data_IF_618203691763
#
_entry.id   IF_618203691763
#
_cell.length_a   1.000
_cell.length_b   1.000
_cell.length_c   1.000
_cell.angle_alpha   90.00
_cell.angle_beta   90.00
_cell.angle_gamma   90.00
#
_symmetry.space_group_name_H-M   'P 1'
#
loop_
_entity.id
_entity.type
_entity.pdbx_description
1 polymer ?
#
# COMPACT_ATOMS: atom_id res chain seq x y z
N UNK A 1 0.73 -28.87 9.39
CA UNK A 1 -0.16 -29.51 9.00
C UNK A 1 -1.51 -28.87 8.68
N UNK A 2 -1.88 -27.97 7.95
CA UNK A 2 -3.46 -27.19 7.92
C UNK A 2 -4.15 -28.43 6.62
N UNK A 3 -4.99 -28.72 7.08
CA UNK A 3 -6.21 -29.42 6.15
C UNK A 3 -7.22 -28.61 5.71
N UNK A 4 -6.57 -28.65 4.52
CA UNK A 4 -7.40 -27.81 3.99
C UNK A 4 -8.39 -28.71 3.38
N UNK A 5 -9.83 -27.59 3.63
CA UNK A 5 -11.26 -28.45 3.45
C UNK A 5 -11.57 -28.45 1.85
N UNK A 6 -12.38 -29.59 1.66
CA UNK A 6 -12.20 -28.68 0.01
C UNK A 6 -13.52 -28.11 -0.08
N UNK A 7 -13.91 -27.87 -1.75
CA UNK A 7 -14.53 -26.62 -1.80
C UNK A 7 -16.44 -27.47 -1.55
N UNK A 8 -17.22 -26.98 -0.89
CA UNK A 8 -18.39 -26.82 -0.84
C UNK A 8 -19.43 -27.47 -2.32
N UNK A 9 -18.90 -26.31 -3.35
CA UNK A 9 -19.33 -26.48 -4.76
C UNK A 9 -18.32 -26.23 -5.62
N UNK A 10 -18.28 -26.72 -6.54
CA UNK A 10 -17.64 -26.58 -7.93
C UNK A 10 -18.27 -25.60 -9.09
N UNK A 11 -19.69 -25.50 -8.84
CA UNK A 11 -20.33 -25.31 -10.14
C UNK A 11 -20.52 -23.72 -9.84
N UNK A 12 -20.45 -23.38 -11.05
CA UNK A 12 -19.84 -22.13 -11.60
C UNK A 12 -21.51 -21.32 -11.66
N UNK A 13 -21.76 -20.08 -11.94
CA UNK A 13 -23.46 -19.23 -11.44
C UNK A 13 -23.93 -19.43 -13.03
N UNK A 14 -24.85 -19.34 -12.63
CA UNK A 14 -26.26 -19.58 -13.56
C UNK A 14 -26.26 -18.12 -14.53
N UNK A 15 -26.87 -18.22 -15.44
CA UNK A 15 -27.24 -16.61 -16.30
C UNK A 15 -27.59 -15.59 -15.32
N UNK A 16 -29.38 -16.55 -14.39
CA UNK A 16 -29.42 -15.35 -13.62
C UNK A 16 -28.36 -14.74 -12.27
N UNK A 17 -27.42 -15.67 -12.24
CA UNK A 17 -26.33 -15.14 -10.89
C UNK A 17 -25.49 -14.27 -11.70
N UNK A 18 -25.18 -13.98 -12.85
CA UNK A 18 -24.46 -12.99 -14.11
C UNK A 18 -25.36 -11.95 -14.16
N UNK A 19 -26.74 -11.81 -14.24
CA UNK A 19 -27.54 -11.11 -14.13
C UNK A 19 -27.79 -10.27 -13.11
N UNK A 20 -27.99 -10.80 -11.92
CA UNK A 20 -27.88 -10.47 -10.80
C UNK A 20 -26.60 -9.52 -9.87
N UNK A 21 -26.06 -10.25 -10.36
CA UNK A 21 -23.83 -9.70 -10.66
C UNK A 21 -24.19 -7.66 -11.26
N UNK A 22 -24.13 -8.38 -12.25
CA UNK A 22 -24.18 -6.86 -13.10
C UNK A 22 -25.26 -5.99 -12.27
N UNK A 23 -26.82 -6.03 -11.83
CA UNK A 23 -27.60 -5.09 -10.86
C UNK A 23 -26.93 -4.84 -9.74
N UNK A 24 -26.17 -5.82 -9.05
CA UNK A 24 -25.35 -5.42 -7.84
C UNK A 24 -24.50 -3.96 -7.88
N UNK A 25 -23.48 -4.63 -9.11
CA UNK A 25 -22.53 -3.81 -9.32
C UNK A 25 -22.84 -2.16 -10.10
N UNK A 26 -24.10 -2.46 -10.92
CA UNK A 26 -24.81 -1.15 -11.09
C UNK A 26 -25.28 -0.60 -9.65
N UNK A 27 -25.65 -0.73 -8.59
CA UNK A 27 -26.25 -0.11 -7.69
C UNK A 27 -24.55 0.49 -6.96
N UNK A 28 -23.99 -0.38 -6.54
CA UNK A 28 -22.83 -0.21 -5.93
C UNK A 28 -21.98 1.06 -6.17
N UNK A 29 -21.81 1.00 -8.13
CA UNK A 29 -21.56 2.22 -8.29
C UNK A 29 -22.20 3.63 -8.39
N UNK A 30 -23.68 3.27 -8.19
CA UNK A 30 -24.93 4.56 -8.04
C UNK A 30 -24.78 4.71 -6.67
N UNK A 31 -24.00 4.06 -5.55
CA UNK A 31 -23.85 4.34 -3.84
C UNK A 31 -22.94 5.39 -3.79
N UNK A 32 -21.76 5.25 -5.18
CA UNK A 32 -20.59 6.62 -5.39
C UNK A 32 -19.66 5.27 -4.28
N UNK A 33 -19.33 4.38 -4.35
CA UNK A 33 -18.48 2.93 -3.25
C UNK A 33 -17.36 3.25 -4.02
N UNK A 34 -17.12 3.23 -5.12
CA UNK A 34 -15.97 3.54 -5.95
C UNK A 34 -15.01 4.56 -6.27
N UNK A 35 -13.78 4.56 -5.71
CA UNK A 35 -12.61 5.75 -6.05
C UNK A 35 -12.78 6.21 -7.60
N UNK A 36 -13.03 7.29 -7.79
CA UNK A 36 -12.62 8.03 -8.99
C UNK A 36 -11.23 8.12 -9.92
N UNK A 37 -11.60 7.53 -10.92
CA UNK A 37 -10.19 7.83 -11.52
C UNK A 37 -8.80 9.03 -10.74
N UNK A 38 -9.54 9.94 -10.93
CA UNK A 38 -8.61 11.12 -10.23
C UNK A 38 -7.98 11.31 -8.94
N UNK A 39 -8.90 10.53 -7.72
CA UNK A 39 -8.53 10.40 -6.75
C UNK A 39 -7.39 9.23 -6.71
N UNK A 40 -7.40 8.29 -7.03
CA UNK A 40 -6.56 7.11 -7.80
C UNK A 40 -5.11 7.26 -8.09
N UNK A 41 -5.22 7.98 -9.60
CA UNK A 41 -4.17 9.02 -9.74
C UNK A 41 -3.49 9.69 -8.78
N UNK A 42 -4.22 10.32 -7.97
CA UNK A 42 -3.35 11.73 -6.51
C UNK A 42 -2.90 11.00 -5.35
N UNK A 43 -3.68 9.58 -5.51
CA UNK A 43 -2.94 8.18 -4.32
C UNK A 43 -1.65 7.80 -4.69
N UNK A 44 -1.43 7.51 -6.44
CA UNK A 44 -0.10 6.70 -6.89
C UNK A 44 1.09 7.99 -6.77
N UNK A 45 0.50 9.15 -6.78
CA UNK A 45 1.31 10.33 -7.05
C UNK A 45 1.61 10.66 -5.35
N UNK A 46 0.75 9.95 -4.69
CA UNK A 46 1.55 10.79 -2.92
C UNK A 46 2.51 9.30 -2.51
N UNK A 47 1.97 8.37 -2.75
CA UNK A 47 2.64 7.05 -3.03
C UNK A 47 4.41 7.26 -3.53
N UNK A 48 4.39 7.98 -4.62
CA UNK A 48 5.63 8.30 -5.22
C UNK A 48 6.49 9.07 -4.57
N UNK A 49 5.73 10.07 -4.18
CA UNK A 49 6.34 10.93 -3.16
C UNK A 49 6.67 10.67 -2.15
N UNK A 50 5.91 9.81 -1.29
CA UNK A 50 6.54 9.18 -0.03
C UNK A 50 7.62 8.24 -0.19
N UNK A 51 7.89 7.52 -1.71
CA UNK A 51 8.91 6.48 -1.72
C UNK A 51 10.26 6.95 -1.69
N UNK A 52 10.15 8.20 -2.51
CA UNK A 52 11.39 9.43 -2.96
C UNK A 52 11.94 9.35 -0.75
N UNK A 53 10.74 10.09 0.00
CA UNK A 53 11.03 10.62 0.98
C UNK A 53 11.89 9.37 1.93
N UNK A 54 11.46 8.60 1.70
CA UNK A 54 11.73 7.37 2.68
C UNK A 54 12.85 7.22 2.23
N UNK A 55 13.60 7.02 1.17
CA UNK A 55 14.89 6.60 0.51
C UNK A 55 15.99 7.44 0.71
N UNK A 56 15.22 9.15 0.38
CA UNK A 56 16.04 9.99 0.95
C UNK A 56 16.29 10.24 2.49
N UNK A 57 15.27 9.95 2.79
CA UNK A 57 15.87 9.79 4.59
C UNK A 57 16.79 8.57 4.89
N UNK A 58 16.56 7.29 3.94
CA UNK A 58 17.52 6.52 4.73
C UNK A 58 19.07 6.57 4.15
N UNK A 59 19.05 7.23 2.68
CA UNK A 59 20.71 7.68 2.53
C UNK A 59 20.95 8.63 3.43
N UNK A 60 20.32 9.76 3.82
CA UNK A 60 20.81 10.77 4.49
C UNK A 60 21.08 10.14 5.74
N UNK A 61 19.97 9.17 6.45
CA UNK A 61 20.75 8.63 7.76
C UNK A 61 21.63 7.59 7.79
N UNK A 62 21.94 6.71 6.57
CA UNK A 62 23.22 6.30 6.15
C UNK A 62 24.80 7.55 6.54
N UNK A 63 24.41 9.02 5.96
CA UNK A 63 25.60 9.29 5.56
C UNK A 63 25.95 9.83 7.16
N UNK A 64 24.87 10.51 7.67
CA UNK A 64 24.90 11.12 9.21
C UNK A 64 25.83 9.86 10.04
N UNK A 65 25.32 8.18 10.34
CA UNK A 65 26.60 7.46 10.37
C UNK A 65 27.57 7.41 10.39
N UNK A 66 27.64 7.71 9.40
CA UNK A 66 29.44 8.08 9.13
C UNK A 66 29.69 6.32 7.99
N UNK A 67 28.70 5.62 7.92
CA UNK A 67 29.16 5.08 6.62
C UNK A 67 29.61 5.27 5.39
N UNK A 68 30.27 4.37 4.03
CA UNK A 68 31.15 4.79 3.29
C UNK A 68 30.19 5.01 1.98
N UNK A 69 30.85 5.66 1.29
CA UNK A 69 29.92 6.77 0.07
C UNK A 69 29.15 5.76 -0.92
N UNK A 70 29.87 4.28 -0.92
CA UNK A 70 28.97 3.24 -1.75
C UNK A 70 28.03 2.31 -0.53
N UNK A 71 27.65 2.44 0.31
CA UNK A 71 26.77 2.50 1.37
C UNK A 71 25.91 2.88 0.88
N UNK A 72 26.41 4.33 1.53
CA UNK A 72 25.04 5.81 0.86
C UNK A 72 24.92 5.15 -0.30
N UNK A 73 25.00 4.51 -1.38
CA UNK A 73 24.56 4.79 -2.23
C UNK A 73 23.58 3.89 -2.69
N UNK A 74 24.49 2.50 -1.94
CA UNK A 74 23.19 1.36 -1.73
C UNK A 74 21.99 1.27 -0.73
N UNK A 75 22.02 2.25 -0.21
CA UNK A 75 21.06 2.32 1.18
C UNK A 75 19.55 2.83 0.48
N UNK A 76 18.56 2.00 1.06
CA UNK A 76 17.24 2.08 0.17
C UNK A 76 16.42 1.50 1.30
N UNK A 77 15.10 2.25 0.95
CA UNK A 77 13.86 1.68 1.56
C UNK A 77 13.14 1.13 0.92
N UNK A 78 11.98 0.21 0.95
CA UNK A 78 10.90 0.15 0.05
C UNK A 78 9.38 0.42 1.30
N UNK A 79 8.44 0.78 0.33
CA UNK A 79 7.45 1.08 0.59
C UNK A 79 6.29 -0.31 -0.11
N UNK A 80 5.54 -0.48 1.07
CA UNK A 80 4.25 -2.03 0.96
C UNK A 80 3.21 -1.43 1.37
N UNK A 81 2.53 -1.41 0.60
CA UNK A 81 0.84 -0.75 0.36
C UNK A 81 0.00 -2.20 0.91
N UNK A 82 -1.11 -2.27 2.35
CA UNK A 82 -1.49 -3.20 2.51
C UNK A 82 -2.88 -2.60 3.00
N UNK A 83 -3.87 -3.35 3.22
CA UNK A 83 -5.16 -2.96 3.84
C UNK A 83 -5.78 -2.78 2.92
N UNK A 84 -7.24 -2.42 2.49
CA UNK A 84 -8.03 -2.22 1.94
C UNK A 84 -7.55 -1.79 -0.03
N UNK A 85 -6.77 -0.97 0.19
CA UNK A 85 -6.23 -0.26 -0.71
C UNK A 85 -5.28 -1.05 -1.53
N UNK A 86 -4.68 -2.09 -0.84
CA UNK A 86 -3.88 -2.75 -2.03
C UNK A 86 -4.74 -3.88 -2.15
N UNK A 87 -5.51 -4.02 -1.62
CA UNK A 87 -6.86 -5.22 -2.11
C UNK A 87 -7.90 -4.69 -3.29
N UNK A 88 -7.43 -3.50 -3.91
CA UNK A 88 -8.51 -2.73 -4.40
C UNK A 88 -10.17 -3.12 -3.81
N UNK A 89 -10.39 -2.54 -2.80
CA UNK A 89 -11.60 -2.54 -2.08
C UNK A 89 -11.53 -1.32 -1.73
N UNK A 90 -10.60 -0.25 -2.01
CA UNK A 90 -11.28 1.00 -0.80
C UNK A 90 -12.30 1.61 -1.29
N UNK A 91 -12.72 2.45 -0.70
CA UNK A 91 -13.59 3.23 -1.22
C UNK A 91 -13.43 4.64 -1.17
N UNK A 92 -13.73 6.04 -1.40
CA UNK A 92 -13.71 7.20 -1.70
C UNK A 92 -13.21 7.93 -0.23
N UNK A 93 -12.39 8.51 0.01
CA UNK A 93 -12.11 8.91 1.36
C UNK A 93 -11.21 8.56 2.32
N UNK A 94 -11.13 6.57 1.64
CA UNK A 94 -10.54 5.75 2.60
C UNK A 94 -8.60 5.76 2.92
N UNK A 95 -8.09 5.80 4.07
CA UNK A 95 -6.78 5.80 3.74
C UNK A 95 -5.74 4.95 3.17
N UNK A 96 -4.64 4.96 3.28
CA UNK A 96 -3.79 4.03 2.72
C UNK A 96 -3.13 3.39 3.82
N UNK A 97 -2.65 2.21 4.06
CA UNK A 97 -1.49 1.64 5.03
C UNK A 97 -0.85 1.40 4.49
N UNK A 98 0.30 1.74 4.93
CA UNK A 98 1.81 2.23 3.92
C UNK A 98 2.86 1.44 4.65
N UNK A 99 3.84 0.24 4.73
CA UNK A 99 4.66 -0.12 5.31
C UNK A 99 6.20 -0.07 4.66
N UNK A 100 7.11 0.80 5.15
CA UNK A 100 8.24 0.57 5.11
C UNK A 100 9.29 -0.22 5.72
N UNK A 101 10.11 -0.69 4.92
CA UNK A 101 11.04 -1.45 5.26
C UNK A 101 12.04 -1.03 4.99
N UNK A 102 13.04 -0.97 5.75
CA UNK A 102 14.38 -0.66 5.56
C UNK A 102 15.87 -1.20 6.16
N UNK A 103 17.19 -0.65 6.44
CA UNK A 103 18.32 -1.46 6.57
C UNK A 103 18.29 -1.77 8.09
N UNK A 104 18.43 -3.18 8.12
CA UNK A 104 18.48 -3.59 9.77
C UNK A 104 18.77 -2.64 11.25
N UNK A 105 19.85 -1.76 10.82
CA UNK A 105 20.50 -0.88 11.71
C UNK A 105 19.52 0.69 12.02
N UNK A 106 18.15 0.87 11.13
CA UNK A 106 17.17 1.60 11.23
C UNK A 106 16.25 0.92 12.52
N UNK A 107 16.49 1.54 13.58
CA UNK A 107 15.13 0.56 14.64
C UNK A 107 14.07 1.85 14.56
N UNK A 108 12.86 1.27 15.20
CA UNK A 108 11.80 2.06 14.98
C UNK A 108 12.47 3.22 16.46
N UNK A 109 12.93 3.95 17.15
CA UNK A 109 13.19 5.05 17.94
C UNK A 109 13.76 5.98 16.75
N UNK A 110 14.65 5.68 15.90
CA UNK A 110 15.28 5.84 14.67
C UNK A 110 14.06 7.03 13.80
N UNK A 111 13.17 5.82 13.70
CA UNK A 111 12.35 6.16 12.15
C UNK A 111 10.78 7.66 12.78
N UNK A 112 10.86 7.12 14.36
CA UNK A 112 10.02 8.31 15.03
C UNK A 112 10.56 9.03 15.79
N UNK A 113 12.30 9.59 15.94
CA UNK A 113 12.64 10.72 16.10
C UNK A 113 13.12 11.54 15.05
N UNK A 114 13.50 11.03 13.78
CA UNK A 114 14.59 11.28 12.46
C UNK A 114 13.37 11.43 11.21
N UNK A 115 12.51 10.69 11.03
CA UNK A 115 11.51 10.98 9.75
C UNK A 115 10.11 11.10 10.19
N UNK A 116 9.96 11.66 11.38
CA UNK A 116 8.68 12.33 11.53
C UNK A 116 9.34 13.69 11.45
N UNK A 117 8.65 14.41 10.39
CA UNK A 117 9.18 15.56 9.48
C UNK A 117 8.59 16.87 10.79
N UNK A 118 9.52 17.08 10.77
CA UNK A 118 9.84 18.79 11.92
C UNK A 118 8.57 19.39 11.31
N UNK A 119 7.13 19.23 11.67
CA UNK A 119 5.99 20.20 11.09
C UNK A 119 6.38 21.62 11.99
#
# INVERSE_FOLDING_TARGET
>A
MATSNKPISLAGPLDADVQRTAELNKFLVEAGLYESADESARREEVLGELDKIVKDWVKQLTSQRGYTDQMIEEANAVLFTFGSYRLGVHGPGADIDTLCVGPSYVNREVIFSCCVLPL
#
